data_IF_598951997772
#
_entry.id   IF_598951997772
#
_cell.length_a   1.000
_cell.length_b   1.000
_cell.length_c   1.000
_cell.angle_alpha   90.00
_cell.angle_beta   90.00
_cell.angle_gamma   90.00
#
_symmetry.space_group_name_H-M   'P 1'
#
loop_
_entity.id
_entity.type
_entity.pdbx_description
1 polymer ?
#
# COMPACT_ATOMS: atom_id res chain seq x y z
N UNK A 1 4.76 2.92 -7.88
CA UNK A 1 4.54 2.28 -6.15
C UNK A 1 5.04 1.04 -6.50
N UNK A 2 6.43 0.77 -6.21
CA UNK A 2 7.46 -0.28 -6.13
C UNK A 2 7.02 -1.31 -5.37
N UNK A 3 6.68 -2.89 -5.47
CA UNK A 3 6.31 -3.60 -4.67
C UNK A 3 7.09 -3.93 -3.82
N UNK A 4 6.98 -4.24 -2.32
CA UNK A 4 8.14 -4.11 -1.07
C UNK A 4 7.61 -5.52 -0.77
N UNK A 5 6.46 -6.24 -0.63
CA UNK A 5 6.37 -7.63 0.25
C UNK A 5 5.40 -8.48 -0.76
N UNK A 6 4.72 -9.26 -0.97
CA UNK A 6 3.96 -10.24 -1.16
C UNK A 6 3.73 -11.62 -0.45
N UNK A 7 3.07 -12.16 0.38
CA UNK A 7 2.44 -12.90 1.37
C UNK A 7 0.91 -13.19 1.60
N UNK A 8 0.41 -14.73 1.33
CA UNK A 8 -0.20 -14.75 1.21
C UNK A 8 -2.00 -14.23 0.49
N UNK A 9 -1.14 -13.73 -0.64
CA UNK A 9 -1.98 -13.47 -1.54
C UNK A 9 -2.20 -11.49 -1.34
N UNK A 10 -1.48 -11.16 -0.16
CA UNK A 10 -1.38 -9.36 -0.24
C UNK A 10 -0.68 -9.16 -0.78
N UNK A 11 -0.14 -8.15 -1.54
CA UNK A 11 0.69 -7.02 -2.11
C UNK A 11 0.93 -5.92 -1.67
N UNK A 12 2.30 -5.60 -0.82
CA UNK A 12 2.56 -4.46 0.06
C UNK A 12 3.05 -3.16 -1.45
N UNK A 13 2.62 -2.32 -1.52
CA UNK A 13 3.23 -1.08 -2.42
C UNK A 13 3.69 0.26 -1.24
N UNK A 14 4.95 0.70 -1.62
CA UNK A 14 4.91 2.45 -1.00
C UNK A 14 5.28 2.93 -2.43
N UNK A 15 4.81 4.30 -2.02
CA UNK A 15 5.06 5.06 -2.40
C UNK A 15 5.99 6.13 -1.69
N UNK A 16 7.19 6.66 -1.97
CA UNK A 16 8.04 7.29 -1.64
C UNK A 16 8.55 8.57 -1.99
N UNK A 17 7.69 8.92 -3.07
CA UNK A 17 8.93 10.16 -3.75
C UNK A 17 7.30 11.49 -3.99
N UNK A 18 6.47 11.51 -2.95
CA UNK A 18 6.00 12.99 -3.27
C UNK A 18 5.07 13.58 -2.40
N UNK A 19 4.51 12.62 -1.03
CA UNK A 19 4.19 13.22 0.16
C UNK A 19 4.69 12.29 1.79
N UNK A 20 4.11 13.28 2.80
CA UNK A 20 4.31 13.34 3.83
C UNK A 20 2.77 13.80 4.36
N UNK A 21 2.01 12.34 5.04
CA UNK A 21 2.74 10.99 5.81
C UNK A 21 3.40 9.93 4.54
N UNK A 22 4.38 9.34 4.90
CA UNK A 22 4.40 7.97 3.71
C UNK A 22 3.25 6.88 3.60
N UNK A 23 2.65 6.59 3.09
CA UNK A 23 1.47 5.64 2.85
C UNK A 23 1.76 4.40 2.40
N UNK A 24 1.11 3.25 2.92
CA UNK A 24 1.26 2.05 1.99
C UNK A 24 0.09 1.40 1.64
N UNK A 25 -0.13 1.47 0.65
CA UNK A 25 -0.99 0.52 0.09
C UNK A 25 -0.78 -1.25 0.44
N UNK A 26 -2.17 -1.71 0.52
CA UNK A 26 -2.01 -3.75 0.41
C UNK A 26 -3.24 -3.48 0.08
N UNK A 27 -2.89 -4.56 -1.26
CA UNK A 27 -4.08 -5.10 -1.94
C UNK A 27 -4.57 -6.69 -1.54
N UNK A 28 -5.28 -7.17 -1.54
CA UNK A 28 -5.60 -8.52 -1.35
C UNK A 28 -6.05 -9.10 -2.43
N UNK A 29 -6.07 -10.43 -3.08
CA UNK A 29 -7.04 -10.94 -4.07
C UNK A 29 -8.18 -9.97 -4.90
N UNK A 30 -7.73 -9.32 -5.82
CA UNK A 30 -8.45 -7.96 -6.27
C UNK A 30 -9.48 -7.00 -5.46
N UNK A 31 -9.39 -6.75 -4.42
CA UNK A 31 -9.61 -5.87 -3.04
C UNK A 31 -9.30 -4.69 -3.10
N UNK A 32 -10.46 -4.11 -2.90
CA UNK A 32 -9.51 -2.42 -2.65
C UNK A 32 -8.84 -2.05 -2.09
N UNK A 33 -7.91 -1.01 -2.14
CA UNK A 33 -6.96 -0.71 -1.43
C UNK A 33 -7.43 0.21 0.06
N UNK A 34 -7.54 -0.20 1.38
CA UNK A 34 -7.68 1.01 2.42
C UNK A 34 -6.90 2.10 2.37
N UNK A 35 -6.41 3.28 2.12
CA UNK A 35 -6.22 4.30 2.68
C UNK A 35 -6.40 4.55 3.92
N UNK A 36 -5.24 4.26 4.66
CA UNK A 36 -5.74 4.81 6.55
C UNK A 36 -4.89 5.88 6.50
N UNK A 37 -6.02 6.96 6.13
CA UNK A 37 -5.25 8.17 6.13
C UNK A 37 -6.12 8.40 7.60
N UNK A 38 -5.04 8.71 8.61
CA UNK A 38 -5.40 9.53 10.01
C UNK A 38 -5.34 10.57 9.77
N UNK A 39 -6.27 11.80 9.92
CA UNK A 39 -5.70 13.58 10.23
C UNK A 39 -5.58 13.18 11.65
#
# INVERSE_FOLDING_TARGET
>A
MPEISSFYGIRITIYFDEHPPMHFHAEYAEFLTLEMVKS
#
